data_IF_382945595780
#
_entry.id   IF_382945595780
#
_cell.length_a   1.000
_cell.length_b   1.000
_cell.length_c   1.000
_cell.angle_alpha   90.00
_cell.angle_beta   90.00
_cell.angle_gamma   90.00
#
_symmetry.space_group_name_H-M   'P 1'
#
loop_
_entity.id
_entity.type
_entity.pdbx_description
1 polymer ?
#
# COMPACT_ATOMS: atom_id res chain seq x y z
N UNK A 1 3.41 1.84 12.81
CA UNK A 1 3.78 0.88 11.88
C UNK A 1 3.70 2.08 10.69
N UNK A 2 4.78 2.15 9.62
CA UNK A 2 4.80 2.70 8.19
C UNK A 2 4.99 1.49 7.11
N UNK A 3 3.99 2.59 6.08
CA UNK A 3 3.64 1.37 5.00
C UNK A 3 4.05 2.29 3.57
N UNK A 4 3.93 1.86 2.49
CA UNK A 4 3.73 2.49 1.27
C UNK A 4 2.21 2.14 0.70
N UNK A 5 1.79 3.50 0.00
CA UNK A 5 0.62 3.41 -1.13
C UNK A 5 0.86 3.72 -2.47
N UNK A 6 -0.46 3.91 -3.20
CA UNK A 6 -0.21 4.46 -4.30
C UNK A 6 -1.58 4.96 -4.69
N UNK A 7 -1.72 6.62 -5.03
CA UNK A 7 -3.15 6.69 -5.60
C UNK A 7 -3.73 6.23 -6.78
N UNK A 8 -5.05 5.42 -7.27
CA UNK A 8 -5.32 4.66 -7.98
C UNK A 8 -6.28 5.07 -8.69
N UNK A 9 -6.30 5.12 -9.75
CA UNK A 9 -7.51 5.29 -10.97
C UNK A 9 -8.88 5.44 -10.81
N UNK A 10 -9.99 6.33 -9.93
CA UNK A 10 -11.28 5.49 -9.87
C UNK A 10 -12.18 6.53 -9.90
N UNK A 11 -13.68 6.27 -10.04
CA UNK A 11 -14.57 7.38 -10.60
C UNK A 11 -14.84 8.44 -8.92
N UNK A 12 -14.20 7.68 -8.04
CA UNK A 12 -14.32 8.62 -6.47
C UNK A 12 -13.47 9.37 -6.77
N UNK A 13 -12.17 9.95 -7.39
CA UNK A 13 -11.19 10.25 -7.30
C UNK A 13 -10.34 10.24 -5.96
N UNK A 14 -10.52 9.11 -5.04
CA UNK A 14 -10.06 9.35 -3.52
C UNK A 14 -9.64 7.83 -3.44
N UNK A 15 -9.30 6.94 -4.34
CA UNK A 15 -8.84 5.63 -3.56
C UNK A 15 -7.69 5.48 -4.11
N UNK A 16 -6.76 4.91 -2.97
CA UNK A 16 -5.78 4.66 -2.69
C UNK A 16 -5.03 2.98 -2.44
N UNK A 17 -4.49 2.34 -2.90
CA UNK A 17 -4.07 0.61 -3.27
C UNK A 17 -2.61 0.70 -1.95
N UNK A 18 -2.95 0.10 -1.22
CA UNK A 18 -1.98 -0.57 -0.47
C UNK A 18 -1.65 -2.03 0.09
N UNK A 19 -0.66 -2.61 0.82
CA UNK A 19 -0.91 -4.16 1.37
C UNK A 19 -1.99 -4.19 2.05
N UNK A 20 -2.86 -5.13 2.39
CA UNK A 20 -4.00 -5.48 3.47
C UNK A 20 -3.53 -5.89 4.60
N UNK A 21 -1.99 -6.06 4.94
CA UNK A 21 -1.46 -6.32 6.21
C UNK A 21 -1.09 -4.27 6.81
N UNK A 22 -0.84 -3.74 5.52
CA UNK A 22 -0.83 -2.34 5.98
C UNK A 22 -2.16 -1.52 6.61
N UNK A 23 -3.49 -2.07 6.43
CA UNK A 23 -5.03 -1.91 6.95
C UNK A 23 -5.03 -2.74 8.42
N UNK A 24 -5.19 -4.05 8.31
CA UNK A 24 -5.46 -4.80 9.24
C UNK A 24 -3.90 -5.54 10.11
N UNK A 25 -4.07 -5.65 11.38
CA UNK A 25 -3.51 -6.33 12.33
C UNK A 25 -3.20 -7.69 11.93
N UNK A 26 -2.30 -8.47 11.85
CA UNK A 26 -2.51 -10.09 11.58
C UNK A 26 -2.97 -10.53 12.86
N UNK A 27 -1.96 -9.98 13.90
CA UNK A 27 -1.94 -10.65 14.91
C UNK A 27 -2.91 -10.59 16.30
N UNK A 28 -3.20 -9.48 16.51
CA UNK A 28 -4.62 -9.19 17.02
C UNK A 28 -6.27 -9.26 16.04
N UNK A 29 -5.99 -9.81 14.62
CA UNK A 29 -6.88 -9.58 14.00
C UNK A 29 -8.17 -8.21 13.45
N UNK A 30 -7.52 -7.19 14.29
CA UNK A 30 -8.11 -5.63 14.13
C UNK A 30 -7.51 -4.72 13.41
N UNK A 31 -8.50 -3.82 12.72
CA UNK A 31 -8.10 -3.18 11.87
C UNK A 31 -7.43 -1.74 12.40
N UNK A 32 -6.14 -1.48 12.10
CA UNK A 32 -5.54 -0.24 12.29
C UNK A 32 -6.37 1.11 12.08
N UNK A 33 -6.00 1.93 13.35
CA UNK A 33 -6.72 3.34 13.38
C UNK A 33 -5.83 3.86 13.09
N UNK A 34 -6.16 5.51 12.61
CA UNK A 34 -6.03 6.86 12.74
C UNK A 34 -4.83 7.12 11.61
N UNK A 35 -4.77 5.92 10.32
CA UNK A 35 -4.67 5.76 9.02
C UNK A 35 -4.38 7.01 8.54
N UNK A 36 -3.36 7.03 7.69
CA UNK A 36 -3.19 8.60 6.86
C UNK A 36 -2.27 8.29 5.80
N UNK A 37 -2.38 9.01 4.62
CA UNK A 37 -1.45 8.70 3.42
C UNK A 37 -0.95 9.97 3.18
N UNK A 38 0.60 10.28 2.98
CA UNK A 38 0.92 11.83 3.13
C UNK A 38 2.09 11.53 1.00
N UNK A 39 1.05 12.29 -0.19
CA UNK A 39 1.91 11.85 -1.13
C UNK A 39 2.68 12.63 -1.18
N UNK A 40 4.11 12.32 -2.15
CA UNK A 40 5.57 12.53 -2.01
C UNK A 40 5.61 13.24 -0.81
N UNK A 41 5.40 12.38 0.31
CA UNK A 41 6.50 12.52 1.33
C UNK A 41 7.75 12.72 1.08
N UNK A 42 8.82 13.39 2.34
CA UNK A 42 10.09 13.15 2.01
C UNK A 42 10.88 14.41 3.31
N UNK A 43 11.24 13.63 4.35
CA UNK A 43 11.91 13.68 5.36
C UNK A 43 10.63 14.42 5.86
N UNK A 44 9.88 14.26 6.36
CA UNK A 44 8.66 14.96 7.25
C UNK A 44 8.17 15.95 6.52
N UNK A 45 8.53 16.40 5.77
CA UNK A 45 7.57 17.17 4.74
C UNK A 45 6.37 16.28 4.05
N UNK A 46 5.02 17.22 3.91
CA UNK A 46 3.81 17.01 3.38
C UNK A 46 3.69 17.94 2.49
N UNK A 47 4.44 17.92 1.26
CA UNK A 47 3.88 18.85 0.55
C UNK A 47 2.58 19.11 -0.59
N UNK A 48 2.24 17.29 -0.27
CA UNK A 48 0.97 17.35 -0.98
C UNK A 48 -0.11 17.39 0.04
N UNK A 49 -0.06 17.65 1.18
CA UNK A 49 -0.60 17.26 2.64
C UNK A 49 -1.05 15.99 3.35
N UNK A 50 -1.44 16.06 4.04
CA UNK A 50 -2.07 14.71 4.59
C UNK A 50 -3.35 14.16 5.04
N UNK A 51 -3.52 13.13 4.41
CA UNK A 51 -5.25 12.77 3.78
C UNK A 51 -5.49 11.58 4.60
N UNK A 52 -6.63 11.51 5.35
CA UNK A 52 -7.03 10.19 6.50
C UNK A 52 -7.47 9.65 5.65
N UNK A 53 -7.87 8.44 6.09
CA UNK A 53 -8.83 7.03 5.53
C UNK A 53 -10.21 7.51 6.05
N UNK A 54 -11.10 7.51 5.02
CA UNK A 54 -12.65 7.10 5.55
C UNK A 54 -13.49 6.27 5.46
N UNK A 55 -12.79 4.93 4.24
CA UNK A 55 -13.04 3.79 4.24
C UNK A 55 -11.70 2.95 4.20
N UNK A 56 -11.46 2.09 4.98
CA UNK A 56 -10.78 0.65 4.65
C UNK A 56 -11.28 -0.80 3.86
N UNK A 57 -10.89 -1.47 3.19
CA UNK A 57 -10.93 -2.65 2.43
C UNK A 57 -9.78 -3.40 2.58
N UNK A 58 -10.45 -4.90 2.60
CA UNK A 58 -9.12 -5.68 2.35
C UNK A 58 -10.24 -6.64 1.79
N UNK A 59 -9.14 -7.84 0.89
CA UNK A 59 -9.72 -9.18 0.10
C UNK A 59 -10.65 -10.01 1.10
N UNK A 60 -11.39 -10.44 1.59
CA UNK A 60 -12.34 -11.31 2.62
C UNK A 60 -10.76 -12.62 2.56
N UNK A 61 -10.09 -13.11 1.27
CA UNK A 61 -9.44 -14.02 1.51
C UNK A 61 -8.24 -14.01 2.14
N UNK A 62 -7.94 -12.78 2.35
CA UNK A 62 -6.80 -12.14 3.74
C UNK A 62 -7.59 -12.17 5.00
N UNK A 63 -8.95 -11.39 4.77
CA UNK A 63 -9.02 -11.38 6.22
C UNK A 63 -9.87 -12.35 6.96
N UNK A 64 -9.98 -13.83 6.10
CA UNK A 64 -10.56 -15.05 6.83
C UNK A 64 -9.50 -15.76 6.91
N UNK A 65 -8.16 -15.82 6.57
CA UNK A 65 -7.54 -16.40 6.35
C UNK A 65 -6.47 -16.46 8.16
N UNK A 66 -6.67 -17.94 8.38
CA UNK A 66 -6.08 -18.07 10.05
C UNK A 66 -4.60 -17.66 10.48
N UNK A 67 -4.06 -16.54 11.71
CA UNK A 67 -3.11 -15.98 11.89
C UNK A 67 -1.65 -17.11 11.66
N UNK A 68 -1.84 -17.93 11.88
CA UNK A 68 -0.91 -19.32 11.28
C UNK A 68 -1.01 -19.51 10.01
N UNK A 69 -1.67 -19.55 9.12
CA UNK A 69 -2.12 -19.81 7.57
C UNK A 69 -2.55 -18.75 6.82
N UNK A 70 -1.84 -17.88 6.83
CA UNK A 70 -2.18 -16.54 6.18
C UNK A 70 -2.42 -16.61 4.34
N UNK A 71 -2.75 -16.04 4.07
CA UNK A 71 -3.57 -16.25 2.55
C UNK A 71 -2.57 -14.90 1.61
N UNK A 72 -1.66 -15.15 1.68
CA UNK A 72 -0.40 -13.63 1.22
C UNK A 72 -0.94 -13.72 -0.38
N UNK A 73 -1.65 -14.30 -0.70
CA UNK A 73 -1.60 -14.17 -2.37
C UNK A 73 -2.86 -13.29 -2.37
N UNK A 74 -3.67 -12.60 -1.15
CA UNK A 74 -5.21 -11.33 -1.19
C UNK A 74 -4.42 -11.07 -0.38
N UNK A 75 -2.89 -10.26 -0.56
CA UNK A 75 -2.18 -9.05 0.33
C UNK A 75 -2.41 -7.32 0.00
N UNK A 76 -3.64 -7.45 -0.46
CA UNK A 76 -4.19 -6.21 -1.17
C UNK A 76 -5.46 -5.50 -0.40
N UNK A 77 -4.94 -4.16 -0.32
CA UNK A 77 -5.92 -3.35 0.44
C UNK A 77 -6.13 -2.22 -0.23
N UNK A 78 -7.39 -1.75 0.05
CA UNK A 78 -8.01 -0.60 -0.84
C UNK A 78 -7.97 0.75 0.74
N UNK A 79 -7.88 2.12 0.15
CA UNK A 79 -8.38 2.88 0.96
C UNK A 79 -9.38 4.30 0.33
N UNK A 80 -10.56 4.41 0.39
CA UNK A 80 -11.20 5.92 0.27
C UNK A 80 -10.39 6.92 1.38
N UNK A 81 -9.55 8.14 0.82
CA UNK A 81 -9.69 9.06 1.17
C UNK A 81 -10.19 10.25 1.45
N UNK A 82 -10.27 10.90 2.78
CA UNK A 82 -11.11 12.18 3.09
C UNK A 82 -10.59 13.49 1.97
N UNK A 83 -11.81 14.08 1.47
CA UNK A 83 -11.10 15.50 1.07
C UNK A 83 -10.18 16.30 1.92
N UNK A 84 -9.54 17.17 0.89
CA UNK A 84 -8.66 17.72 1.57
C UNK A 84 -8.41 19.32 1.11
N UNK A 85 -8.66 20.22 1.91
CA UNK A 85 -9.62 21.82 0.85
C UNK A 85 -10.47 21.45 0.03
N UNK A 86 -11.29 21.23 0.08
CA UNK A 86 -12.51 20.84 -0.58
C UNK A 86 -12.21 19.97 -2.16
N UNK A 87 -10.61 19.70 -2.01
CA UNK A 87 -10.07 18.77 -3.49
C UNK A 87 -10.25 16.99 -2.56
N UNK A 88 -10.16 16.15 -4.02
CA UNK A 88 -10.04 15.19 -3.68
C UNK A 88 -8.37 14.55 -4.37
N UNK A 89 -8.28 13.52 -3.70
CA UNK A 89 -6.60 13.43 -3.52
C UNK A 89 -6.18 13.20 -5.50
N UNK A 90 -6.98 12.46 -6.30
CA UNK A 90 -6.28 12.27 -7.26
C UNK A 90 -6.33 13.78 -7.90
N UNK A 91 -7.32 14.80 -7.95
CA UNK A 91 -6.86 16.10 -8.63
C UNK A 91 -5.94 16.85 -7.95
N UNK A 92 -5.37 16.53 -7.22
CA UNK A 92 -3.67 17.19 -6.05
C UNK A 92 -2.63 16.31 -6.77
N UNK A 93 -3.07 14.79 -6.89
CA UNK A 93 -1.46 14.06 -7.29
C UNK A 93 -1.79 13.26 -8.93
N UNK A 94 -2.76 13.67 -9.32
CA UNK A 94 -2.68 12.52 -10.27
C UNK A 94 -2.98 11.15 -9.86
N UNK A 95 -3.27 10.32 -10.73
CA UNK A 95 -3.02 9.00 -10.24
C UNK A 95 -2.88 8.04 -11.36
N UNK A 96 -2.32 6.65 -10.79
CA UNK A 96 -1.96 5.43 -11.61
C UNK A 96 -3.03 4.70 -12.01
N UNK A 97 -3.07 4.30 -13.40
CA UNK A 97 -3.37 3.02 -13.56
C UNK A 97 -2.96 1.95 -13.17
N UNK A 98 -4.58 1.31 -13.11
CA UNK A 98 -4.33 -0.18 -12.27
C UNK A 98 -4.99 -1.61 -13.00
N UNK A 99 -3.94 -2.58 -12.95
CA UNK A 99 -4.42 -3.53 -14.04
C UNK A 99 -4.36 -4.79 -13.15
N UNK A 100 -5.18 -5.74 -13.47
CA UNK A 100 -6.38 -7.31 -13.17
C UNK A 100 -5.79 -8.03 -14.31
N UNK A 101 -5.54 -9.54 -14.00
CA UNK A 101 -5.23 -10.34 -14.90
C UNK A 101 -4.03 -10.08 -15.58
N UNK A 102 -3.28 -9.62 -15.54
CA UNK A 102 -1.59 -9.15 -16.05
C UNK A 102 -1.22 -11.18 -16.32
N UNK A 103 -0.31 -10.67 -17.62
CA UNK A 103 0.21 -12.22 -17.60
C UNK A 103 1.18 -12.24 -16.27
N UNK A 104 1.98 -13.29 -15.91
CA UNK A 104 2.94 -13.27 -14.32
C UNK A 104 4.28 -12.99 -15.72
N UNK A 105 5.23 -12.69 -14.60
CA UNK A 105 7.05 -12.65 -14.75
C UNK A 105 6.95 -11.43 -15.96
N UNK A 106 6.20 -10.57 -15.18
CA UNK A 106 6.71 -9.35 -16.04
C UNK A 106 7.86 -8.34 -15.10
N UNK A 107 8.22 -7.96 -16.21
CA UNK A 107 9.62 -6.73 -15.03
C UNK A 107 8.94 -5.78 -14.23
N UNK A 108 8.96 -5.43 -13.46
CA UNK A 108 8.02 -4.79 -12.93
C UNK A 108 8.86 -3.34 -12.09
N UNK A 109 8.72 -2.03 -12.25
CA UNK A 109 9.16 -1.35 -10.83
C UNK A 109 8.48 -1.33 -9.69
N UNK A 110 8.99 -1.05 -8.80
CA UNK A 110 8.41 -0.85 -7.70
C UNK A 110 9.01 0.22 -7.02
N UNK A 111 7.87 0.96 -6.25
CA UNK A 111 8.19 2.28 -5.31
C UNK A 111 7.78 2.35 -3.84
N UNK A 112 8.51 3.09 -2.85
CA UNK A 112 8.10 3.20 -1.87
C UNK A 112 8.93 3.51 -0.70
N UNK A 113 8.50 3.40 0.76
CA UNK A 113 9.26 4.25 1.42
C UNK A 113 9.63 3.07 2.61
N UNK A 114 11.16 2.79 2.24
CA UNK A 114 11.35 0.98 2.99
C UNK A 114 12.22 1.52 4.40
N UNK A 115 11.40 0.81 5.06
CA UNK A 115 11.90 1.49 6.63
C UNK A 115 13.73 0.84 6.83
N UNK A 116 14.07 0.34 6.07
CA UNK A 116 15.62 -0.31 6.16
C UNK A 116 16.30 0.75 5.06
N UNK A 117 15.61 1.84 4.32
CA UNK A 117 16.70 2.00 3.09
C UNK A 117 16.06 3.99 4.01
N UNK A 118 17.50 4.63 4.30
CA UNK A 118 17.07 6.16 4.86
C UNK A 118 16.15 6.28 5.84
N UNK A 119 15.81 5.07 6.97
CA UNK A 119 14.46 5.16 7.43
C UNK A 119 13.05 4.74 7.04
N UNK A 120 12.94 5.21 6.02
CA UNK A 120 11.66 5.27 5.53
C UNK A 120 11.66 6.55 4.99
N UNK A 121 12.29 7.62 5.41
CA UNK A 121 12.08 8.97 5.21
C UNK A 121 12.30 9.66 3.49
N UNK A 122 12.61 8.70 2.86
CA UNK A 122 12.71 9.25 1.19
C UNK A 122 12.47 8.26 0.71
N UNK A 123 12.14 8.02 -0.62
CA UNK A 123 11.03 6.85 -1.62
C UNK A 123 12.30 6.58 -2.36
N UNK A 124 12.45 4.97 -2.17
CA UNK A 124 13.36 3.99 -3.49
C UNK A 124 12.59 3.36 -4.02
N UNK A 125 13.59 3.07 -5.11
CA UNK A 125 13.21 2.15 -6.22
C UNK A 125 13.53 1.20 -6.38
N UNK A 126 12.90 -0.26 -6.58
CA UNK A 126 13.67 -0.97 -7.29
C UNK A 126 12.78 -1.67 -8.50
N UNK A 127 13.82 -2.64 -9.55
CA UNK A 127 13.39 -2.84 -10.81
C UNK A 127 13.69 -4.74 -10.45
N UNK A 128 12.18 -5.51 -11.27
CA UNK A 128 12.80 -6.73 -10.75
C UNK A 128 11.67 -7.20 -11.78
N UNK A 129 11.90 -8.71 -12.35
CA UNK A 129 11.28 -9.55 -12.67
C UNK A 129 10.40 -10.19 -11.34
N UNK A 130 8.79 -9.86 -12.08
CA UNK A 130 7.70 -10.50 -11.43
C UNK A 130 8.59 -12.17 -11.26
N UNK A 131 7.80 -12.92 -9.98
CA UNK A 131 7.90 -13.98 -10.21
C UNK A 131 6.65 -14.51 -9.31
N UNK A 132 5.92 -15.82 -10.09
CA UNK A 132 5.03 -16.14 -9.51
C UNK A 132 5.29 -16.35 -7.79
N UNK A 133 3.78 -15.96 -6.99
CA UNK A 133 4.12 -15.97 -5.74
C UNK A 133 4.43 -17.31 -5.08
N UNK A 134 5.83 -17.61 -4.83
CA UNK A 134 6.01 -18.31 -3.66
C UNK A 134 5.63 -17.77 -2.55
N UNK A 135 4.75 -18.83 -1.34
CA UNK A 135 4.70 -18.16 0.25
C UNK A 135 6.29 -17.53 0.69
N UNK A 136 5.61 -16.11 1.00
CA UNK A 136 6.65 -15.61 1.46
C UNK A 136 7.59 -16.72 2.45
N UNK A 137 8.66 -16.66 2.21
CA UNK A 137 9.82 -16.91 3.68
C UNK A 137 9.21 -16.69 4.56
N UNK A 138 9.13 -17.36 6.03
CA UNK A 138 9.48 -17.42 7.10
C UNK A 138 9.89 -15.97 8.01
N UNK A 139 9.15 -15.07 8.34
CA UNK A 139 9.66 -13.31 8.40
C UNK A 139 9.44 -12.16 7.32
N UNK A 140 8.72 -12.53 6.11
CA UNK A 140 8.31 -11.87 5.26
C UNK A 140 7.46 -10.68 5.93
N UNK A 141 8.07 -9.24 6.41
CA UNK A 141 7.48 -8.06 7.19
C UNK A 141 7.15 -7.13 6.27
N UNK A 142 6.93 -7.35 4.72
CA UNK A 142 6.77 -6.29 3.69
C UNK A 142 6.76 -4.91 3.99
N UNK A 143 7.89 -4.98 4.27
CA UNK A 143 8.71 -3.55 5.04
C UNK A 143 10.22 -3.06 4.48
N UNK A 144 10.38 -4.28 3.54
CA UNK A 144 11.83 -4.63 2.53
C UNK A 144 11.76 -4.21 1.40
N UNK A 145 12.06 -2.92 0.73
CA UNK A 145 12.45 -3.33 -0.74
C UNK A 145 13.81 -3.75 -0.65
N UNK A 146 13.56 -5.16 -1.12
CA UNK A 146 15.11 -6.42 -1.92
C UNK A 146 15.36 -5.66 -2.72
N UNK A 147 15.88 -4.70 -3.07
CA UNK A 147 17.11 -4.96 -4.04
C UNK A 147 18.81 -4.85 -3.29
#
# INVERSE_FOLDING_TARGET
MSCSASVVTAPSKSLVVTAAHCLFDDSTRTWHTNWIFVPAYNKRAAPLGIWPAKYVTILNAYALSSASSKNYNYDVGFVVVSPVNARKIAQVTGSQGIKFNAPRNQLTYSAGYPGNIANGETMSTCTFQTTAPRCPPSGYVGQALRC
#
